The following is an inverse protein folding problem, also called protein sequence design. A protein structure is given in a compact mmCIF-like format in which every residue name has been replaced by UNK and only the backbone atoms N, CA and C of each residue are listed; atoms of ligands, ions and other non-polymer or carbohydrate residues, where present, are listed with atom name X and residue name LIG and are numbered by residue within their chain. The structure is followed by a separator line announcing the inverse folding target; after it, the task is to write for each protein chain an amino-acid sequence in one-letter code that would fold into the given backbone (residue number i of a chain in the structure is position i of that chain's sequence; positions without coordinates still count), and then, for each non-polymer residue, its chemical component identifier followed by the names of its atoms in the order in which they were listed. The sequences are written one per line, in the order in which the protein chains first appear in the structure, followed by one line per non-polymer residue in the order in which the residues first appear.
data_IF_620863468197
#
_entry.id   IF_620863468197
#
_cell.length_a   1.000
_cell.length_b   1.000
_cell.length_c   1.000
_cell.angle_alpha   90.00
_cell.angle_beta   90.00
_cell.angle_gamma   90.00
#
_symmetry.space_group_name_H-M   'P 1'
#
loop_
_entity.id
_entity.type
_entity.pdbx_description
1 polymer ?
#
# COMPACT_ATOMS: atom_id res chain seq x y z
N UNK A 1 -17.81 0.02 18.00
CA UNK A 1 -16.57 0.21 18.36
C UNK A 1 -15.83 -0.32 16.76
N UNK A 2 -14.43 0.48 17.22
CA UNK A 2 -13.63 -0.10 15.85
C UNK A 2 -12.84 -1.10 16.07
N UNK A 3 -12.94 -1.89 14.79
CA UNK A 3 -12.42 -3.05 14.35
C UNK A 3 -10.84 -2.94 14.63
N UNK A 4 -10.46 -4.30 15.90
CA UNK A 4 -9.07 -3.81 15.99
C UNK A 4 -8.28 -5.15 15.43
N UNK A 5 -7.01 -5.16 15.17
CA UNK A 5 -6.43 -6.37 14.50
C UNK A 5 -5.80 -7.18 15.39
N UNK A 6 -5.34 -8.50 15.48
CA UNK A 6 -5.61 -9.55 16.06
C UNK A 6 -3.71 -9.75 16.83
N UNK A 7 -3.25 -9.27 15.98
CA UNK A 7 -1.68 -9.38 16.46
C UNK A 7 -0.91 -8.26 15.68
N UNK A 8 -0.41 -7.16 16.26
CA UNK A 8 0.19 -5.95 16.22
C UNK A 8 2.23 -5.98 16.57
N UNK A 9 2.55 -6.97 15.19
CA UNK A 9 4.47 -7.01 15.60
C UNK A 9 4.68 -5.46 15.04
N UNK A 10 5.76 -5.22 15.68
CA UNK A 10 5.87 -3.74 15.83
C UNK A 10 6.40 -3.51 13.75
N UNK A 11 6.22 -2.81 13.19
CA UNK A 11 6.73 -2.65 11.93
C UNK A 11 7.59 -1.95 11.66
N UNK A 12 9.46 -2.25 11.66
CA UNK A 12 10.23 -1.91 11.54
C UNK A 12 10.43 -1.83 10.08
N UNK A 13 10.80 -1.00 9.65
CA UNK A 13 11.14 0.01 8.34
C UNK A 13 13.09 -0.02 7.78
N UNK A 14 14.08 -0.75 7.26
CA UNK A 14 14.95 -0.98 7.30
C UNK A 14 15.24 0.68 6.99
N UNK A 15 14.55 0.79 5.36
CA UNK A 15 14.87 1.83 4.57
C UNK A 15 13.47 2.78 4.10
N UNK A 16 13.10 3.99 4.39
CA UNK A 16 11.77 4.39 3.38
C UNK A 16 12.35 4.99 2.80
N UNK A 17 13.67 5.65 2.48
CA UNK A 17 13.73 7.04 1.24
C UNK A 17 13.61 5.54 0.60
N UNK A 18 12.94 6.26 -0.96
CA UNK A 18 12.78 5.36 -1.84
C UNK A 18 14.34 5.53 -3.03
N UNK A 19 14.22 4.47 -3.75
CA UNK A 19 15.41 4.10 -4.40
C UNK A 19 15.26 5.05 -6.15
N UNK A 20 16.31 6.04 -5.88
CA UNK A 20 15.81 6.94 -7.00
C UNK A 20 16.92 7.08 -7.70
N UNK A 21 16.46 6.96 -9.41
CA UNK A 21 17.53 6.66 -10.53
C UNK A 21 18.69 7.74 -10.48
N UNK A 22 19.73 6.98 -10.86
CA UNK A 22 20.90 8.09 -11.19
C UNK A 22 20.62 9.58 -12.11
N UNK A 23 21.16 10.39 -11.19
CA UNK A 23 20.88 11.56 -12.31
C UNK A 23 18.91 11.89 -12.74
N UNK A 24 18.41 11.54 -12.18
CA UNK A 24 16.61 11.99 -12.42
C UNK A 24 15.80 13.13 -11.77
N UNK A 25 17.22 13.33 -10.85
CA UNK A 25 17.05 15.05 -10.54
C UNK A 25 17.67 15.73 -10.88
N UNK A 26 18.54 15.61 -12.05
CA UNK A 26 19.29 16.84 -12.82
C UNK A 26 18.08 16.63 -14.71
N UNK A 27 17.64 15.62 -14.63
CA UNK A 27 16.63 15.50 -16.48
C UNK A 27 15.64 15.25 -15.88
N UNK A 28 14.55 16.02 -16.56
CA UNK A 28 12.88 15.52 -16.27
C UNK A 28 12.82 14.36 -17.41
N UNK A 29 13.22 14.38 -18.29
CA UNK A 29 13.15 13.02 -18.76
C UNK A 29 13.67 11.66 -18.41
N UNK A 30 14.32 12.10 -17.24
CA UNK A 30 14.98 10.62 -16.54
C UNK A 30 13.76 10.46 -15.72
N UNK A 31 12.99 9.62 -16.07
CA UNK A 31 11.95 9.61 -14.72
C UNK A 31 13.23 9.26 -13.41
N UNK A 32 12.22 8.76 -11.73
CA UNK A 32 12.92 8.73 -11.24
C UNK A 32 12.79 7.28 -10.45
N UNK A 33 12.19 6.21 -11.06
CA UNK A 33 12.06 5.09 -10.87
C UNK A 33 13.47 4.27 -11.26
N UNK A 34 13.69 3.23 -9.72
CA UNK A 34 15.26 2.65 -9.87
C UNK A 34 15.31 1.95 -10.93
N UNK A 35 16.60 2.17 -12.06
CA UNK A 35 17.08 1.13 -13.29
C UNK A 35 18.36 0.76 -12.51
N UNK A 36 18.98 -0.14 -12.83
CA UNK A 36 20.52 -0.72 -12.09
C UNK A 36 20.95 0.23 -13.28
N UNK A 37 22.57 0.81 -12.99
CA UNK A 37 23.48 1.44 -14.07
C UNK A 37 24.25 0.50 -14.51
N UNK A 38 24.29 0.18 -15.45
CA UNK A 38 25.05 -0.54 -16.36
C UNK A 38 26.36 0.03 -16.63
N UNK A 39 27.01 1.28 -17.12
CA UNK A 39 28.11 2.14 -17.51
C UNK A 39 29.39 1.52 -16.72
N UNK A 40 30.69 1.77 -17.41
CA UNK A 40 31.28 0.93 -16.00
C UNK A 40 32.18 2.27 -15.48
N UNK A 41 32.03 3.56 -15.79
CA UNK A 41 32.35 4.38 -14.95
C UNK A 41 31.21 4.95 -13.77
N UNK A 42 30.06 4.92 -13.77
CA UNK A 42 28.89 4.74 -13.19
C UNK A 42 29.60 4.64 -11.58
N UNK A 43 29.21 6.03 -11.13
CA UNK A 43 29.58 6.17 -9.46
C UNK A 43 28.62 5.52 -8.72
N UNK A 44 27.31 5.05 -9.28
CA UNK A 44 26.65 4.69 -8.20
C UNK A 44 26.94 3.05 -8.24
N UNK A 45 27.04 2.17 -9.82
CA UNK A 45 27.46 0.75 -10.12
C UNK A 45 29.00 0.70 -9.36
N UNK A 46 29.81 1.69 -9.08
CA UNK A 46 31.11 1.14 -8.50
C UNK A 46 31.19 1.34 -6.57
N UNK A 47 29.41 1.90 -6.26
CA UNK A 47 29.84 1.61 -4.95
C UNK A 47 30.29 2.94 -4.08
N UNK A 48 31.00 3.94 -4.54
CA UNK A 48 31.30 5.35 -4.22
C UNK A 48 30.50 5.59 -2.70
N UNK A 49 31.20 6.13 -1.74
CA UNK A 49 30.55 6.68 -0.80
C UNK A 49 30.13 8.22 -0.97
N UNK A 50 28.76 8.39 -0.38
CA UNK A 50 28.21 9.67 -0.34
C UNK A 50 27.43 9.68 -1.83
N UNK A 51 27.07 8.58 -2.32
CA UNK A 51 26.35 8.48 -3.89
C UNK A 51 25.34 7.66 -2.99
N UNK A 52 23.95 7.78 -4.56
CA UNK A 52 22.68 6.68 -4.44
C UNK A 52 23.09 5.15 -4.11
N UNK A 53 22.71 4.87 -3.22
CA UNK A 53 22.83 3.21 -2.78
C UNK A 53 21.63 2.81 -3.72
N UNK A 54 22.13 1.62 -3.77
CA UNK A 54 21.59 0.51 -4.54
C UNK A 54 20.53 -0.43 -3.94
N UNK A 55 19.01 -0.90 -4.50
CA UNK A 55 18.52 -2.23 -3.73
C UNK A 55 19.61 -2.99 -3.81
N UNK A 56 19.20 -3.71 -2.77
CA UNK A 56 19.52 -5.48 -2.63
C UNK A 56 18.90 -6.11 -1.86
N UNK A 57 19.05 -7.38 -1.35
CA UNK A 57 18.37 -8.25 -0.16
C UNK A 57 18.12 -7.90 1.14
N UNK A 58 19.51 -6.99 1.64
CA UNK A 58 19.57 -6.66 2.73
C UNK A 58 18.22 -6.08 3.17
N UNK A 59 17.72 -5.04 2.38
CA UNK A 59 16.86 -3.86 3.04
C UNK A 59 15.84 -4.37 2.96
N UNK A 60 15.58 -6.09 2.83
CA UNK A 60 14.32 -6.65 2.90
C UNK A 60 13.45 -6.78 4.63
N UNK A 61 12.49 -5.97 4.84
CA UNK A 61 11.66 -6.03 6.08
C UNK A 61 11.55 -7.39 6.38
N UNK A 62 11.19 -7.74 7.65
CA UNK A 62 10.62 -8.95 8.43
C UNK A 62 9.49 -9.71 7.62
N UNK A 63 9.53 -10.77 7.17
CA UNK A 63 8.77 -11.48 6.17
C UNK A 63 6.95 -11.46 7.39
N UNK A 64 7.05 -11.37 8.64
CA UNK A 64 5.66 -11.76 9.21
C UNK A 64 5.28 -10.03 8.94
N UNK A 65 6.06 -8.98 8.89
CA UNK A 65 5.27 -7.44 8.60
C UNK A 65 5.36 -7.21 7.55
N UNK A 66 5.95 -7.84 6.36
CA UNK A 66 5.76 -7.71 5.04
C UNK A 66 4.22 -7.73 4.55
N UNK A 67 4.26 -6.62 3.89
CA UNK A 67 2.72 -6.10 3.14
C UNK A 67 1.93 -5.33 4.65
N UNK A 68 2.38 -5.56 5.20
CA UNK A 68 1.49 -4.86 6.60
C UNK A 68 1.25 -3.24 6.77
N UNK A 69 -0.06 -2.64 6.46
CA UNK A 69 0.04 -1.29 6.58
C UNK A 69 0.16 -0.89 8.27
N UNK A 70 0.17 1.07 8.10
CA UNK A 70 0.24 1.47 9.60
C UNK A 70 -1.08 0.82 10.58
N UNK A 71 -1.72 0.87 10.14
CA UNK A 71 -3.63 0.60 10.75
C UNK A 71 -3.48 -1.47 11.85
N UNK A 72 -2.04 -2.28 11.18
CA UNK A 72 -2.08 -3.34 11.57
C UNK A 72 -2.48 -4.69 10.91
N UNK A 73 -3.11 -4.00 9.66
CA UNK A 73 -4.06 -4.73 8.88
C UNK A 73 -3.08 -5.18 7.77
N UNK A 74 -3.78 -6.11 6.76
CA UNK A 74 -2.93 -6.42 5.44
C UNK A 74 -4.22 -5.86 4.88
N UNK A 75 -3.90 -5.66 3.47
CA UNK A 75 -4.84 -4.95 2.47
C UNK A 75 -5.22 -5.80 1.27
N UNK A 76 -6.61 -6.02 1.39
CA UNK A 76 -7.00 -6.44 -0.20
C UNK A 76 -7.55 -5.29 -0.67
N UNK A 77 -7.69 -5.09 -2.05
CA UNK A 77 -8.26 -5.04 -2.76
C UNK A 77 -9.37 -5.34 -3.27
N UNK A 78 -10.38 -4.85 -3.31
CA UNK A 78 -11.84 -5.29 -3.33
C UNK A 78 -12.57 -5.47 -4.84
N UNK A 79 -13.05 -5.96 -5.47
CA UNK A 79 -13.72 -5.44 -6.91
C UNK A 79 -15.27 -5.83 -6.81
N UNK A 80 -15.84 -6.82 -5.96
CA UNK A 80 -17.11 -6.91 -5.69
C UNK A 80 -17.53 -7.80 -4.62
N UNK A 81 -19.08 -7.66 -4.01
CA UNK A 81 -19.24 -8.66 -2.97
C UNK A 81 -18.76 -9.76 -2.49
N UNK A 82 -18.42 -10.63 -3.54
CA UNK A 82 -18.13 -12.15 -3.35
C UNK A 82 -16.43 -12.20 -3.05
N UNK A 83 -15.64 -11.12 -3.74
CA UNK A 83 -14.19 -10.41 -2.45
C UNK A 83 -14.32 -9.93 -1.15
N UNK A 84 -15.31 -9.19 -1.31
CA UNK A 84 -15.84 -9.00 0.13
C UNK A 84 -16.21 -10.26 1.50
N UNK A 85 -17.02 -11.30 1.34
CA UNK A 85 -17.27 -11.91 1.71
C UNK A 85 -16.35 -12.97 1.93
N UNK A 86 -15.33 -13.21 1.42
CA UNK A 86 -14.37 -13.76 1.95
C UNK A 86 -13.68 -13.24 2.63
N UNK A 87 -13.38 -11.86 3.16
CA UNK A 87 -12.85 -11.50 4.19
C UNK A 87 -13.66 -11.65 5.62
N UNK A 88 -14.82 -12.25 5.48
CA UNK A 88 -15.69 -12.62 6.51
C UNK A 88 -14.95 -12.96 7.59
N UNK A 89 -14.35 -14.70 7.58
CA UNK A 89 -13.72 -15.30 8.88
C UNK A 89 -11.98 -14.56 8.63
N UNK A 90 -11.50 -13.75 7.85
CA UNK A 90 -9.83 -12.70 8.23
C UNK A 90 -10.32 -11.26 8.57
N UNK A 91 -11.59 -10.98 8.81
CA UNK A 91 -11.50 -9.43 9.52
C UNK A 91 -10.86 -8.65 10.63
N UNK A 92 -9.98 -9.66 11.30
CA UNK A 92 -9.43 -8.97 12.19
C UNK A 92 -7.94 -9.11 12.00
N UNK A 93 -7.62 -9.42 10.33
CA UNK A 93 -6.23 -9.52 9.94
C UNK A 93 -6.40 -9.45 8.46
N UNK A 94 -7.33 -8.58 8.00
CA UNK A 94 -7.53 -8.06 6.36
C UNK A 94 -8.25 -6.74 7.06
N UNK A 95 -7.68 -5.79 5.97
CA UNK A 95 -8.66 -4.68 5.63
C UNK A 95 -9.17 -4.93 3.73
N UNK A 96 -10.14 -4.42 3.73
CA UNK A 96 -10.92 -3.80 2.30
C UNK A 96 -10.25 -2.95 1.92
N UNK A 97 -10.03 -2.14 0.69
CA UNK A 97 -10.22 -1.70 -0.23
C UNK A 97 -10.51 -1.48 -1.13
N UNK A 98 -11.55 -0.77 -1.45
CA UNK A 98 -12.48 -0.95 -2.40
C UNK A 98 -11.92 -0.44 -4.14
N UNK A 99 -11.90 -1.00 -5.18
CA UNK A 99 -11.15 -0.92 -6.28
C UNK A 99 -11.68 0.49 -6.39
N UNK A 100 -10.88 1.38 -7.60
CA UNK A 100 -10.74 2.61 -8.48
C UNK A 100 -11.92 2.00 -9.11
N UNK A 101 -12.13 1.20 -9.97
CA UNK A 101 -12.78 0.84 -11.24
C UNK A 101 -14.31 0.64 -10.87
N UNK A 102 -14.61 0.65 -9.07
CA UNK A 102 -15.76 0.47 -8.82
C UNK A 102 -16.91 1.84 -8.07
N UNK A 103 -17.99 1.74 -9.57
CA UNK A 103 -19.19 2.72 -9.16
C UNK A 103 -19.13 3.28 -7.66
N UNK A 104 -19.36 4.70 -8.07
CA UNK A 104 -20.55 5.11 -6.23
C UNK A 104 -21.29 4.34 -5.78
N UNK A 105 -22.90 3.67 -7.03
CA UNK A 105 -23.66 3.02 -6.63
C UNK A 105 -23.46 1.59 -5.89
N UNK A 106 -22.52 1.00 -6.43
CA UNK A 106 -21.96 -0.16 -6.23
C UNK A 106 -21.00 -0.02 -4.56
N UNK A 107 -20.26 0.67 -4.79
CA UNK A 107 -19.47 1.71 -3.39
C UNK A 107 -20.14 1.11 -2.18
N UNK A 108 -21.53 2.14 -2.10
CA UNK A 108 -22.65 2.34 -0.97
C UNK A 108 -22.78 0.94 -0.47
N UNK A 109 -23.18 0.12 -1.80
CA UNK A 109 -23.56 -1.58 -1.04
C UNK A 109 -22.46 -2.23 -0.80
N UNK A 110 -21.18 -2.29 -1.07
CA UNK A 110 -20.33 -2.46 -0.16
C UNK A 110 -19.70 -2.33 0.52
N UNK A 111 -19.80 -0.60 1.05
CA UNK A 111 -19.40 -0.30 2.61
C UNK A 111 -21.00 -1.00 3.47
N UNK A 112 -22.11 -1.28 2.96
CA UNK A 112 -23.19 -1.45 4.07
C UNK A 112 -22.66 -3.11 4.21
N UNK A 113 -22.44 -3.65 2.77
CA UNK A 113 -21.67 -5.04 3.52
C UNK A 113 -20.45 -5.06 4.34
N UNK A 114 -19.82 -4.45 3.95
CA UNK A 114 -17.81 -4.89 5.01
C UNK A 114 -18.77 -4.22 6.46
N UNK A 115 -19.42 -3.41 6.64
CA UNK A 115 -20.51 -2.91 8.29
C UNK A 115 -20.95 -4.32 8.71
N UNK A 116 -21.80 -4.90 8.06
CA UNK A 116 -22.71 -5.67 8.57
C UNK A 116 -21.23 -7.35 8.83
N UNK A 117 -20.43 -7.10 7.91
CA UNK A 117 -19.16 -8.16 8.23
C UNK A 117 -18.37 -8.04 9.11
N UNK A 118 -18.05 -7.13 9.54
CA UNK A 118 -17.48 -5.83 10.86
C UNK A 118 -16.31 -6.20 10.02
N UNK A 119 -16.23 -5.80 8.85
CA UNK A 119 -14.46 -5.57 8.13
C UNK A 119 -14.57 -4.42 8.05
N UNK A 120 -13.09 -4.05 7.97
CA UNK A 120 -12.41 -2.64 8.42
C UNK A 120 -12.21 -2.32 6.66
N UNK A 121 -13.08 -0.71 6.49
CA UNK A 121 -12.49 -0.73 5.04
C UNK A 121 -11.44 1.05 5.07
N UNK A 122 -10.40 0.83 4.23
CA UNK A 122 -9.75 1.93 4.23
C UNK A 122 -10.56 3.16 3.52
N UNK A 123 -11.12 3.01 2.54
CA UNK A 123 -11.77 4.01 1.94
C UNK A 123 -13.08 4.13 1.78
N UNK A 124 -14.18 4.29 2.94
CA UNK A 124 -15.53 4.20 2.89
C UNK A 124 -16.08 5.04 2.51
N UNK A 125 -15.11 6.14 2.80
CA UNK A 125 -16.22 7.84 2.20
C UNK A 125 -15.87 8.28 0.83
N UNK A 126 -14.85 7.18 0.31
CA UNK A 126 -14.44 7.76 -1.17
C UNK A 126 -15.10 7.37 -2.25
N UNK A 127 -15.97 8.27 -3.01
CA UNK A 127 -16.75 8.82 -4.03
C UNK A 127 -17.94 8.65 -3.37
N UNK A 128 -18.40 8.56 -2.43
CA UNK A 128 -19.68 8.66 -1.73
C UNK A 128 -19.92 10.40 -1.33
N UNK A 129 -20.94 11.12 -1.81
CA UNK A 129 -21.03 12.75 -1.80
C UNK A 129 -21.90 12.23 -0.94
N UNK A 130 -22.54 13.38 0.19
CA UNK A 130 -23.54 13.15 0.82
C UNK A 130 -24.39 14.60 0.26
N UNK A 131 -25.96 14.14 -0.19
CA UNK A 131 -26.56 15.68 -0.47
C UNK A 131 -26.72 16.72 1.08
N UNK A 132 -26.58 17.32 0.37
CA UNK A 132 -26.37 18.58 1.47
C UNK A 132 -28.14 19.09 1.11
N UNK A 133 -28.64 18.57 2.12
CA UNK A 133 -30.04 18.79 2.22
C UNK A 133 -29.64 20.46 3.23
N UNK A 134 -30.80 21.28 2.13
CA UNK A 134 -30.86 22.72 2.56
C UNK A 134 -31.84 23.07 3.78
#
# INVERSE_FOLDING_TARGET
MAIKPLKTVPVVKKRVKKFIRHQSDRYVKLRPNWRKPKGIDNRVRRRFKGQYLMPNIGYGSNKKTKHILPNGFRKVVVHNMRELEMLMMMNRRYCAEIAHGVSSKKRKILVERAQQLSVRDTNANARLRSEENE
#
